data_IF_797310793507
#
_entry.id   IF_797310793507
#
_cell.length_a   1.000
_cell.length_b   1.000
_cell.length_c   1.000
_cell.angle_alpha   90.00
_cell.angle_beta   90.00
_cell.angle_gamma   90.00
#
_symmetry.space_group_name_H-M   'P 1'
#
loop_
_entity.id
_entity.type
_entity.pdbx_description
1 polymer ?
#
# COMPACT_ATOMS: atom_id res chain seq x y z
N UNK A 1 7.29 -46.19 11.45
CA UNK A 1 6.05 -46.32 10.27
C UNK A 1 4.95 -45.29 10.95
N UNK A 2 4.60 -43.95 10.86
CA UNK A 2 3.73 -43.67 11.45
C UNK A 2 2.58 -43.72 10.44
N UNK A 3 1.50 -44.15 10.73
CA UNK A 3 0.27 -44.57 9.82
C UNK A 3 -0.10 -43.41 9.80
N UNK A 4 -0.21 -42.92 8.15
CA UNK A 4 -0.89 -41.93 7.89
C UNK A 4 -2.43 -42.21 7.82
N UNK A 5 -3.37 -41.04 9.02
CA UNK A 5 -4.46 -40.92 9.21
C UNK A 5 -5.16 -40.26 8.31
N UNK A 6 -6.07 -41.35 7.34
CA UNK A 6 -6.61 -40.91 6.31
C UNK A 6 -8.07 -40.02 6.49
N UNK A 7 -7.96 -38.92 6.90
CA UNK A 7 -8.93 -37.86 6.55
C UNK A 7 -10.41 -38.43 5.87
N UNK A 8 -11.53 -38.51 6.64
CA UNK A 8 -13.07 -38.57 6.07
C UNK A 8 -13.15 -37.33 5.48
N UNK A 9 -13.96 -37.45 4.50
CA UNK A 9 -14.53 -36.85 3.08
C UNK A 9 -15.11 -35.53 4.18
N UNK A 10 -15.82 -35.45 5.13
CA UNK A 10 -16.20 -34.63 5.45
C UNK A 10 -15.20 -33.52 6.24
N UNK A 11 -14.13 -34.20 6.55
CA UNK A 11 -12.51 -33.79 6.90
C UNK A 11 -11.94 -32.71 6.15
N UNK A 12 -12.01 -32.78 5.01
CA UNK A 12 -11.59 -32.53 4.16
C UNK A 12 -12.41 -31.68 3.33
N UNK A 13 -13.68 -31.56 3.52
CA UNK A 13 -14.60 -31.18 2.87
C UNK A 13 -14.32 -29.43 3.77
N UNK A 14 -14.26 -29.90 5.07
CA UNK A 14 -14.14 -28.82 5.95
C UNK A 14 -12.88 -27.77 5.74
N UNK A 15 -12.31 -28.88 5.66
CA UNK A 15 -10.48 -27.72 5.32
C UNK A 15 -10.45 -27.17 4.30
N UNK A 16 -11.11 -27.97 2.59
CA UNK A 16 -11.06 -26.81 1.70
C UNK A 16 -11.85 -25.62 1.99
N UNK A 17 -13.02 -25.97 2.52
CA UNK A 17 -13.72 -24.95 3.13
C UNK A 17 -13.16 -23.46 3.67
N UNK A 18 -11.80 -24.18 5.04
CA UNK A 18 -11.43 -22.94 5.30
C UNK A 18 -9.98 -23.00 4.66
N UNK A 19 -9.66 -23.01 3.66
CA UNK A 19 -8.94 -22.80 2.50
C UNK A 19 -8.80 -22.00 1.59
N UNK A 20 -10.53 -22.08 1.22
CA UNK A 20 -11.12 -20.82 0.19
C UNK A 20 -11.80 -19.62 1.26
N UNK A 21 -11.93 -19.52 2.47
CA UNK A 21 -12.18 -18.88 3.20
C UNK A 21 -11.54 -17.07 3.12
N UNK A 22 -12.15 -15.98 2.74
CA UNK A 22 -11.55 -15.29 2.42
C UNK A 22 -10.85 -14.71 3.11
N UNK A 23 -9.52 -13.84 2.94
CA UNK A 23 -8.94 -12.92 3.66
C UNK A 23 -9.67 -12.21 4.31
N UNK A 24 -8.92 -11.56 5.90
CA UNK A 24 -9.33 -10.51 6.35
C UNK A 24 -9.48 -9.60 5.44
N UNK A 25 -10.29 -7.96 5.54
CA UNK A 25 -10.14 -7.34 4.54
C UNK A 25 -9.04 -6.09 4.76
N UNK A 26 -8.46 -6.07 6.11
CA UNK A 26 -7.06 -5.68 6.56
C UNK A 26 -5.93 -6.06 5.36
N UNK A 27 -5.74 -7.05 4.83
CA UNK A 27 -4.87 -8.34 4.24
C UNK A 27 -5.02 -7.78 2.75
N UNK A 28 -6.31 -7.33 2.40
CA UNK A 28 -6.76 -7.16 0.71
C UNK A 28 -6.31 -5.61 1.07
N UNK A 29 -5.35 -5.72 -0.17
CA UNK A 29 -4.51 -4.29 -1.23
C UNK A 29 -5.31 -4.34 -2.89
N UNK A 30 -5.13 -2.79 -2.47
CA UNK A 30 -5.34 -2.53 -4.04
C UNK A 30 -4.38 -2.17 -4.95
N UNK A 31 -3.84 -2.27 -6.19
CA UNK A 31 -3.20 -2.02 -7.25
C UNK A 31 -3.59 -1.67 -8.72
N UNK A 32 -2.78 -0.44 -8.69
CA UNK A 32 -3.23 0.02 -10.37
C UNK A 32 -2.65 -0.68 -11.39
N UNK A 33 -3.08 -0.88 -12.20
CA UNK A 33 -2.56 -2.27 -13.38
C UNK A 33 -2.70 -1.38 -14.55
N UNK A 34 -3.64 -0.75 -15.17
CA UNK A 34 -3.85 0.23 -16.09
C UNK A 34 -4.24 1.74 -15.78
N UNK A 35 -3.50 2.43 -16.73
CA UNK A 35 -4.46 4.17 -16.80
C UNK A 35 -4.88 4.30 -18.01
N UNK A 36 -5.93 5.36 -17.73
CA UNK A 36 -6.80 5.74 -19.20
C UNK A 36 -5.19 6.80 -19.63
N UNK A 37 -5.40 6.90 -20.93
CA UNK A 37 -4.44 8.02 -21.71
C UNK A 37 -4.09 9.36 -20.85
N UNK A 38 -5.03 9.94 -20.25
CA UNK A 38 -4.85 11.38 -19.62
C UNK A 38 -4.57 10.72 -18.68
N UNK A 39 -4.24 9.85 -17.59
CA UNK A 39 -4.06 9.73 -16.45
C UNK A 39 -5.25 9.79 -15.38
N UNK A 40 -6.29 10.11 -15.66
CA UNK A 40 -7.42 10.48 -15.00
C UNK A 40 -7.81 9.40 -14.19
N UNK A 41 -7.98 8.07 -14.41
CA UNK A 41 -8.34 6.81 -14.21
C UNK A 41 -7.31 5.78 -14.42
N UNK A 42 -7.47 4.92 -13.40
CA UNK A 42 -6.81 3.53 -13.24
C UNK A 42 -7.90 2.78 -13.30
N UNK A 43 -7.56 1.26 -13.87
CA UNK A 43 -8.33 0.14 -13.36
C UNK A 43 -7.49 -0.37 -12.33
N UNK A 44 -8.27 -1.03 -11.33
CA UNK A 44 -7.50 -1.40 -9.92
C UNK A 44 -8.21 -2.58 -9.79
N UNK A 45 -7.48 -3.69 -9.06
CA UNK A 45 -7.26 -5.25 -8.62
C UNK A 45 -6.94 -5.48 -7.45
N UNK A 46 -7.81 -6.18 -6.42
CA UNK A 46 -7.66 -6.67 -5.39
C UNK A 46 -6.57 -7.66 -5.52
N UNK A 47 -5.66 -7.61 -4.47
CA UNK A 47 -4.79 -8.53 -3.92
C UNK A 47 -4.54 -8.84 -2.73
N UNK A 48 -3.61 -10.11 -1.98
CA UNK A 48 -3.13 -9.96 -1.11
C UNK A 48 -1.98 -10.89 -0.45
N UNK A 49 -0.86 -10.02 0.10
CA UNK A 49 0.22 -9.99 -0.55
C UNK A 49 0.59 -11.77 0.24
N UNK A 50 1.70 -12.34 -0.48
CA UNK A 50 2.30 -13.66 -0.25
C UNK A 50 2.34 -14.15 1.47
N UNK A 51 2.79 -13.12 1.98
CA UNK A 51 2.63 -13.69 3.61
C UNK A 51 0.87 -14.11 4.32
N UNK A 52 0.10 -13.48 3.85
CA UNK A 52 -1.37 -13.95 3.98
C UNK A 52 -1.60 -15.27 3.85
N UNK A 53 -1.17 -15.44 2.41
CA UNK A 53 -1.04 -17.15 2.16
C UNK A 53 -0.53 -18.14 2.80
N UNK A 54 0.71 -17.40 3.47
CA UNK A 54 2.28 -18.06 4.65
C UNK A 54 1.25 -18.93 5.77
N UNK A 55 0.53 -17.52 6.43
CA UNK A 55 -0.02 -17.21 7.91
C UNK A 55 -0.99 -18.29 7.39
N UNK A 56 -2.19 -18.24 6.96
CA UNK A 56 -3.28 -19.17 6.73
C UNK A 56 -2.74 -20.84 6.63
N UNK A 57 -1.58 -21.01 5.23
CA UNK A 57 -1.10 -22.53 5.72
C UNK A 57 -0.63 -22.72 7.09
N UNK A 58 0.04 -21.70 7.77
CA UNK A 58 0.39 -21.89 9.18
C UNK A 58 -0.39 -22.48 10.29
N UNK A 59 -1.37 -21.20 10.11
CA UNK A 59 -2.81 -21.85 10.85
C UNK A 59 -3.54 -23.39 10.83
N UNK A 60 -3.41 -23.63 9.76
CA UNK A 60 -4.49 -24.61 9.26
C UNK A 60 -3.37 -26.52 9.19
N UNK A 61 -1.94 -25.86 8.81
CA UNK A 61 -1.23 -27.53 8.73
C UNK A 61 0.15 -26.95 9.53
N UNK A 62 0.12 -26.18 10.16
CA UNK A 62 1.62 -25.67 10.94
C UNK A 62 2.50 -25.62 9.91
N UNK A 63 3.56 -24.96 10.49
CA UNK A 63 4.88 -24.87 9.57
C UNK A 63 5.52 -25.86 9.04
N UNK A 64 5.21 -26.77 9.85
CA UNK A 64 5.79 -28.40 9.41
C UNK A 64 4.91 -28.89 8.44
N UNK A 65 3.76 -28.62 7.91
CA UNK A 65 2.65 -29.46 7.48
C UNK A 65 2.62 -28.74 5.99
N UNK A 66 3.41 -27.96 5.22
CA UNK A 66 3.81 -27.58 4.31
C UNK A 66 4.99 -27.54 4.08
N UNK A 67 5.25 -27.05 2.74
CA UNK A 67 6.35 -26.67 1.60
C UNK A 67 6.01 -26.47 0.86
N UNK A 68 6.97 -25.52 0.07
CA UNK A 68 7.40 -25.04 -0.86
C UNK A 68 8.44 -25.15 -1.73
N UNK A 69 8.74 -25.14 -3.12
CA UNK A 69 9.73 -25.33 -3.65
C UNK A 69 9.78 -24.65 -5.21
N UNK A 70 10.78 -23.94 -5.74
CA UNK A 70 10.94 -23.13 -6.74
C UNK A 70 11.91 -23.24 -7.95
N UNK A 71 11.34 -23.80 -9.07
CA UNK A 71 12.49 -24.06 -10.30
C UNK A 71 12.12 -22.85 -11.43
N UNK A 72 13.73 -22.06 -11.12
CA UNK A 72 13.74 -20.68 -11.94
C UNK A 72 14.53 -20.91 -13.27
N UNK A 73 13.86 -20.56 -14.04
CA UNK A 73 14.10 -20.35 -15.87
C UNK A 73 14.23 -18.97 -16.27
N UNK A 74 14.80 -18.36 -17.51
CA UNK A 74 15.18 -17.15 -17.82
C UNK A 74 14.73 -17.32 -20.00
N UNK A 75 14.29 -16.20 -20.11
CA UNK A 75 14.13 -16.41 -21.53
C UNK A 75 15.01 -15.37 -21.60
N UNK A 76 16.29 -15.36 -22.55
CA UNK A 76 16.36 -14.23 -22.78
C UNK A 76 16.41 -13.30 -24.63
N UNK A 77 17.01 -12.74 -24.70
CA UNK A 77 16.77 -11.70 -25.58
C UNK A 77 15.34 -11.67 -26.41
N UNK A 78 14.37 -11.46 -25.25
CA UNK A 78 13.08 -11.01 -25.72
C UNK A 78 12.93 -9.29 -26.07
N UNK A 79 12.32 -8.65 -26.61
CA UNK A 79 12.32 -7.27 -27.21
C UNK A 79 11.19 -6.58 -26.90
N UNK A 80 11.01 -5.51 -25.95
CA UNK A 80 9.72 -5.20 -25.22
C UNK A 80 10.01 -2.98 -25.77
N UNK A 81 8.56 -2.79 -25.56
CA UNK A 81 8.54 -1.63 -25.68
C UNK A 81 8.69 -0.90 -23.99
N UNK A 82 9.60 0.28 -23.71
CA UNK A 82 9.03 0.76 -22.86
C UNK A 82 9.94 2.05 -22.64
N UNK A 83 8.39 2.72 -22.16
CA UNK A 83 8.94 4.57 -22.18
C UNK A 83 8.70 4.90 -23.31
N UNK A 84 8.24 4.35 -24.32
CA UNK A 84 8.41 4.56 -25.88
C UNK A 84 9.39 3.77 -26.64
N UNK A 85 10.52 3.48 -26.29
CA UNK A 85 11.70 2.87 -26.53
C UNK A 85 11.76 1.59 -26.23
N UNK A 86 12.16 1.01 -27.58
CA UNK A 86 12.63 -0.59 -28.17
C UNK A 86 13.54 -0.72 -27.03
N UNK A 87 13.48 -1.99 -25.98
CA UNK A 87 14.52 -2.50 -25.28
C UNK A 87 14.80 -3.60 -25.98
N UNK A 88 15.72 -4.15 -25.59
CA UNK A 88 16.07 -5.66 -25.29
C UNK A 88 16.73 -6.35 -24.44
N UNK A 89 15.87 -7.01 -23.37
CA UNK A 89 15.94 -7.58 -22.07
C UNK A 89 15.20 -9.07 -21.82
N UNK A 90 15.01 -9.56 -21.01
CA UNK A 90 14.85 -11.29 -20.74
C UNK A 90 13.47 -11.44 -19.93
N UNK A 91 13.04 -12.13 -19.91
CA UNK A 91 11.79 -12.57 -18.56
C UNK A 91 12.19 -13.48 -17.85
N UNK A 92 12.07 -13.80 -16.46
CA UNK A 92 12.24 -14.31 -15.61
C UNK A 92 10.85 -15.37 -15.08
N UNK A 93 10.80 -16.75 -15.22
CA UNK A 93 9.89 -17.58 -15.24
C UNK A 93 10.23 -18.32 -13.75
N UNK A 94 9.00 -18.45 -13.05
CA UNK A 94 9.19 -19.05 -11.38
C UNK A 94 7.93 -20.22 -11.82
N UNK A 95 8.14 -21.03 -11.53
CA UNK A 95 7.26 -22.54 -11.08
C UNK A 95 7.29 -22.91 -9.51
N UNK A 96 6.31 -22.33 -8.54
CA UNK A 96 6.09 -22.65 -7.38
C UNK A 96 5.52 -24.18 -7.29
N UNK A 97 6.29 -25.35 -6.59
CA UNK A 97 5.48 -26.34 -6.19
C UNK A 97 4.64 -26.27 -4.66
N UNK A 98 3.99 -26.40 -4.47
CA UNK A 98 3.50 -26.33 -3.21
C UNK A 98 3.23 -27.65 -2.87
N UNK A 99 3.27 -28.03 -1.52
CA UNK A 99 3.09 -29.33 -0.95
C UNK A 99 2.46 -29.11 0.31
N UNK A 100 1.22 -29.58 0.39
CA UNK A 100 0.56 -29.87 1.42
C UNK A 100 0.69 -31.12 2.26
N UNK A 101 1.11 -31.73 3.35
CA UNK A 101 1.12 -33.01 3.70
C UNK A 101 -0.38 -33.76 3.79
N UNK A 102 -0.64 -34.61 2.94
CA UNK A 102 -1.82 -35.38 3.02
C UNK A 102 -3.04 -35.09 2.10
N UNK A 103 -2.78 -33.98 1.58
CA UNK A 103 -3.19 -33.24 0.10
C UNK A 103 -2.78 -33.57 -1.38
N UNK A 104 -1.52 -33.58 -0.96
CA UNK A 104 -0.29 -33.72 -2.83
C UNK A 104 0.05 -32.15 -3.06
N UNK A 105 0.69 -32.60 -3.87
CA UNK A 105 1.15 -31.04 -4.35
C UNK A 105 0.28 -30.29 -5.44
N UNK A 106 0.33 -29.30 -5.26
CA UNK A 106 0.16 -28.56 -6.99
C UNK A 106 1.26 -27.19 -7.51
N UNK A 107 1.43 -27.15 -8.51
CA UNK A 107 2.23 -26.09 -9.45
C UNK A 107 1.43 -24.88 -9.47
N UNK A 108 2.28 -23.64 -9.96
CA UNK A 108 1.70 -22.36 -10.41
C UNK A 108 3.17 -21.67 -10.75
N UNK A 109 2.57 -21.20 -11.81
CA UNK A 109 4.02 -20.23 -12.31
C UNK A 109 3.45 -18.55 -12.41
N UNK A 110 4.88 -17.88 -12.59
CA UNK A 110 5.04 -16.04 -12.00
C UNK A 110 5.88 -15.98 -13.21
N UNK A 111 5.72 -14.53 -13.71
CA UNK A 111 6.49 -13.76 -14.69
C UNK A 111 6.45 -12.68 -14.77
N UNK A 112 8.72 -12.07 -14.71
CA UNK A 112 8.73 -10.98 -15.29
C UNK A 112 9.33 -10.69 -16.08
N UNK A 113 9.62 -9.42 -16.67
CA UNK A 113 10.94 -8.70 -17.05
C UNK A 113 11.91 -8.98 -15.93
N UNK A 114 12.78 -9.07 -16.91
CA UNK A 114 14.18 -9.22 -16.23
C UNK A 114 14.96 -7.77 -16.04
N UNK A 115 14.39 -6.81 -16.58
CA UNK A 115 14.99 -5.50 -16.40
C UNK A 115 13.55 -4.68 -15.02
N UNK A 116 13.04 -5.48 -14.57
CA UNK A 116 12.39 -4.45 -13.14
C UNK A 116 13.05 -5.29 -11.97
N UNK A 117 13.07 -4.07 -11.31
CA UNK A 117 13.79 -4.26 -10.13
C UNK A 117 13.46 -5.17 -9.48
N UNK A 118 12.69 -5.83 -9.02
CA UNK A 118 12.11 -6.51 -8.57
C UNK A 118 11.39 -8.00 -8.97
N UNK A 119 12.27 -7.86 -10.16
CA UNK A 119 11.65 -9.39 -11.19
C UNK A 119 11.19 -10.78 -10.69
N UNK A 120 12.06 -11.13 -10.09
CA UNK A 120 12.80 -12.33 -9.33
C UNK A 120 11.84 -12.56 -8.20
N UNK A 121 11.49 -11.69 -7.10
CA UNK A 121 10.25 -11.52 -6.38
C UNK A 121 8.95 -11.36 -6.57
N UNK A 122 8.89 -10.94 -7.41
CA UNK A 122 7.54 -10.48 -7.84
C UNK A 122 7.30 -11.46 -8.56
N UNK A 123 7.69 -12.45 -9.47
CA UNK A 123 7.32 -14.21 -10.24
C UNK A 123 7.48 -14.91 -9.05
N UNK A 124 8.12 -15.08 -7.60
CA UNK A 124 7.94 -15.87 -7.02
C UNK A 124 6.37 -16.03 -6.10
N UNK A 125 6.63 -14.40 -6.18
CA UNK A 125 5.50 -14.18 -5.19
C UNK A 125 3.94 -14.50 -5.95
N UNK A 126 4.20 -14.25 -7.29
CA UNK A 126 2.75 -14.84 -8.16
C UNK A 126 2.65 -16.24 -8.41
N UNK A 127 4.08 -17.19 -8.34
CA UNK A 127 3.71 -18.25 -8.54
C UNK A 127 3.10 -19.04 -7.62
N UNK A 128 4.03 -18.90 -6.30
CA UNK A 128 3.11 -18.87 -4.83
C UNK A 128 1.81 -18.94 -4.67
N UNK A 129 1.12 -17.94 -5.42
CA UNK A 129 -0.35 -17.64 -5.19
C UNK A 129 -1.40 -18.16 -5.91
N UNK A 130 -0.48 -18.62 -7.36
CA UNK A 130 -1.48 -19.45 -8.59
C UNK A 130 -1.25 -20.82 -7.49
N UNK A 131 0.13 -21.58 -7.05
CA UNK A 131 -0.24 -22.87 -6.67
C UNK A 131 -1.20 -22.82 -5.54
N UNK A 132 -1.24 -21.96 -4.30
CA UNK A 132 -1.87 -21.67 -3.38
C UNK A 132 -3.17 -21.71 -3.92
N UNK A 133 -3.94 -20.92 -4.77
CA UNK A 133 -5.06 -21.13 -5.59
C UNK A 133 -5.73 -22.28 -5.95
N UNK A 134 -5.16 -23.50 -6.36
CA UNK A 134 -5.25 -24.84 -6.70
C UNK A 134 -6.03 -25.38 -5.44
N UNK A 135 -5.47 -24.98 -4.12
CA UNK A 135 -6.00 -25.80 -3.01
C UNK A 135 -7.23 -24.65 -2.82
N UNK A 136 -7.63 -23.28 -3.31
CA UNK A 136 -8.83 -22.92 -3.02
C UNK A 136 -8.60 -21.43 -2.22
N UNK A 137 -7.05 -21.47 -1.89
CA UNK A 137 -6.77 -20.30 -1.18
C UNK A 137 -6.45 -19.28 -1.74
N UNK A 138 -7.30 -18.03 -1.37
CA UNK A 138 -7.27 -16.84 -2.32
C UNK A 138 -7.66 -16.81 -3.09
N UNK A 139 -8.32 -18.07 -4.10
CA UNK A 139 -8.83 -17.98 -5.17
C UNK A 139 -10.04 -16.92 -5.96
N UNK A 140 -10.88 -16.88 -4.49
CA UNK A 140 -11.98 -15.41 -4.41
C UNK A 140 -11.19 -14.60 -5.17
N UNK A 141 -9.92 -13.62 -4.99
CA UNK A 141 -9.28 -12.97 -5.58
C UNK A 141 -9.60 -12.82 -7.11
N UNK A 142 -9.19 -13.54 -7.90
CA UNK A 142 -9.65 -13.79 -9.06
C UNK A 142 -10.85 -13.79 -9.87
N UNK A 143 -11.71 -13.76 -9.17
CA UNK A 143 -13.03 -13.79 -10.00
C UNK A 143 -13.36 -12.11 -8.75
N UNK A 144 -12.94 -11.25 -8.44
CA UNK A 144 -13.19 -9.58 -8.44
C UNK A 144 -12.81 -8.91 -9.68
N UNK A 145 -14.06 -8.44 -9.75
CA UNK A 145 -13.75 -7.75 -11.54
C UNK A 145 -12.60 -6.53 -11.62
N UNK A 146 -12.16 -5.78 -12.36
CA UNK A 146 -11.30 -5.07 -12.55
C UNK A 146 -12.35 -3.50 -12.15
N UNK A 147 -12.05 -2.74 -11.51
CA UNK A 147 -12.42 -1.12 -11.21
C UNK A 147 -11.65 -0.04 -11.65
N UNK A 148 -12.91 0.63 -12.40
CA UNK A 148 -12.07 2.17 -12.90
C UNK A 148 -11.99 2.87 -11.81
N UNK A 149 -11.46 3.35 -11.21
CA UNK A 149 -11.03 4.51 -10.17
C UNK A 149 -10.58 5.68 -10.47
N UNK A 150 -11.16 6.91 -9.91
CA UNK A 150 -10.56 7.90 -10.46
C UNK A 150 -9.22 8.35 -9.82
N UNK A 151 -7.95 8.85 -10.52
CA UNK A 151 -6.52 9.12 -10.01
C UNK A 151 -6.50 10.68 -9.60
N UNK A 152 -5.33 10.43 -8.47
CA UNK A 152 -4.77 11.72 -8.56
C UNK A 152 -3.77 11.86 -9.15
N UNK A 153 -3.18 13.42 -8.66
CA UNK A 153 -1.95 13.65 -9.74
C UNK A 153 -0.46 13.00 -9.95
N UNK A 154 -0.73 11.84 -8.30
CA UNK A 154 0.70 10.74 -8.28
C UNK A 154 0.31 9.74 -9.27
N UNK A 155 -0.91 9.72 -10.03
CA UNK A 155 -1.68 8.23 -10.41
C UNK A 155 -1.80 7.10 -9.53
N UNK A 156 -2.91 7.30 -8.24
CA UNK A 156 -2.93 6.69 -6.95
C UNK A 156 -4.50 7.11 -6.88
N UNK A 157 -5.24 5.88 -6.77
CA UNK A 157 -6.67 6.13 -6.41
C UNK A 157 -6.88 7.01 -5.55
N UNK A 158 -8.15 7.67 -5.49
CA UNK A 158 -8.40 8.56 -4.62
C UNK A 158 -9.35 7.78 -3.51
N UNK A 159 -9.81 7.13 -3.78
CA UNK A 159 -10.88 5.85 -3.05
C UNK A 159 -10.52 4.77 -3.19
N UNK A 160 -10.29 3.70 -2.96
CA UNK A 160 -10.18 1.91 -2.87
C UNK A 160 -11.69 1.53 -2.92
N UNK A 161 -12.27 0.77 -4.07
CA UNK A 161 -13.33 -0.10 -3.57
C UNK A 161 -13.92 -0.67 -3.01
N UNK A 162 -14.77 -0.65 -2.48
CA UNK A 162 -15.36 -1.89 -1.23
C UNK A 162 -15.34 -3.40 -1.51
N UNK A 163 -14.60 -4.09 -0.73
CA UNK A 163 -15.26 -5.41 -1.29
C UNK A 163 -16.57 -6.01 -1.25
N UNK A 164 -17.10 -6.91 -2.54
CA UNK A 164 -18.54 -7.48 -2.01
C UNK A 164 -18.51 -7.60 -0.89
N UNK A 165 -19.44 -8.31 -0.64
CA UNK A 165 -20.32 -8.91 0.01
C UNK A 165 -20.00 -11.05 0.35
N UNK A 166 -19.63 -11.35 -0.85
CA UNK A 166 -19.49 -12.51 -0.88
C UNK A 166 -17.74 -13.03 -0.65
N UNK A 167 -17.18 -11.78 -1.06
CA UNK A 167 -15.53 -11.75 -0.92
C UNK A 167 -15.22 -10.94 0.89
N UNK A 168 -16.07 -11.16 1.55
CA UNK A 168 -16.15 -11.06 2.96
C UNK A 168 -15.81 -11.86 3.64
N UNK A 169 -15.00 -12.37 4.90
CA UNK A 169 -14.58 -13.65 5.75
C UNK A 169 -15.82 -13.49 6.55
N UNK A 170 -16.43 -14.96 6.87
CA UNK A 170 -17.79 -15.00 7.41
C UNK A 170 -17.27 -14.80 8.70
N UNK A 171 -18.30 -13.92 9.31
CA UNK A 171 -17.97 -13.66 10.64
C UNK A 171 -18.13 -14.96 11.41
N UNK A 172 -17.48 -15.72 12.29
CA UNK A 172 -17.56 -16.88 13.17
C UNK A 172 -16.17 -17.63 13.29
N UNK A 173 -15.03 -17.25 12.59
CA UNK A 173 -13.70 -18.14 12.98
C UNK A 173 -12.99 -16.57 13.97
N UNK A 174 -12.75 -17.11 15.33
CA UNK A 174 -11.58 -16.46 16.22
C UNK A 174 -10.49 -16.63 15.66
N UNK A 175 -9.65 -15.83 15.10
CA UNK A 175 -8.31 -16.05 14.56
C UNK A 175 -7.68 -16.12 16.20
N UNK A 176 -6.95 -17.42 16.36
CA UNK A 176 -5.95 -16.94 17.61
C UNK A 176 -4.33 -16.37 16.75
N UNK A 177 -4.30 -15.14 17.52
CA UNK A 177 -3.33 -14.55 16.99
C UNK A 177 -1.99 -15.15 17.27
N UNK A 178 -1.17 -15.27 16.48
CA UNK A 178 0.45 -16.04 16.59
C UNK A 178 0.86 -14.13 16.45
N UNK A 179 1.79 -14.18 16.90
CA UNK A 179 2.59 -12.78 17.08
C UNK A 179 3.21 -12.90 15.44
N UNK A 180 3.06 -11.67 14.75
CA UNK A 180 3.40 -11.72 13.25
C UNK A 180 4.79 -11.03 14.00
N UNK A 181 5.34 -11.74 12.72
CA UNK A 181 7.09 -11.11 12.78
C UNK A 181 7.14 -10.48 11.19
N UNK A 182 7.35 -8.91 11.83
CA UNK A 182 7.68 -7.66 11.15
C UNK A 182 6.29 -6.50 11.15
N UNK A 183 6.83 -5.75 10.40
CA UNK A 183 6.07 -4.32 10.56
C UNK A 183 4.86 -4.50 9.58
N UNK A 184 3.21 -5.29 9.80
CA UNK A 184 2.65 -5.24 9.15
C UNK A 184 2.08 -3.39 10.01
N UNK A 185 1.13 -2.69 9.11
CA UNK A 185 0.33 -1.78 9.29
C UNK A 185 -0.64 -2.39 10.21
N UNK A 186 -0.28 -2.18 11.64
CA UNK A 186 -0.87 -2.39 12.87
C UNK A 186 -1.98 -2.06 12.41
N UNK A 187 -3.25 -3.13 13.12
CA UNK A 187 -4.39 -2.50 12.93
C UNK A 187 -5.03 -2.01 14.08
N UNK A 188 -5.28 -0.57 13.38
CA UNK A 188 -5.30 0.89 14.55
C UNK A 188 -6.67 0.19 15.39
N UNK A 189 -5.67 0.08 16.60
CA UNK A 189 -6.71 -0.52 18.20
C UNK A 189 -7.13 0.95 18.28
N UNK A 190 -8.58 1.05 18.26
CA UNK A 190 -9.11 2.28 18.83
C UNK A 190 -9.38 2.02 20.07
N UNK A 191 -8.93 3.38 20.56
CA UNK A 191 -8.15 3.45 22.12
C UNK A 191 -8.71 4.78 22.29
N UNK A 192 -8.69 5.28 23.63
CA UNK A 192 -9.11 6.59 24.00
C UNK A 192 -8.15 7.49 23.44
N UNK A 193 -9.30 8.56 22.82
CA UNK A 193 -8.95 9.78 22.46
C UNK A 193 -8.42 10.78 23.27
N UNK A 194 -7.22 11.99 23.34
CA UNK A 194 -7.56 12.85 24.02
C UNK A 194 -7.97 13.89 23.71
N UNK A 195 -9.01 15.02 24.08
CA UNK A 195 -9.59 16.02 23.69
C UNK A 195 -8.56 17.00 23.56
N UNK A 196 -7.99 16.93 24.22
CA UNK A 196 -6.62 18.25 24.31
C UNK A 196 -5.71 18.24 22.69
N UNK A 197 -5.93 16.71 22.64
CA UNK A 197 -4.63 16.67 21.18
C UNK A 197 -5.45 16.86 20.31
N UNK A 198 -6.93 16.61 20.18
CA UNK A 198 -8.10 16.43 19.10
C UNK A 198 -7.83 18.10 18.93
N UNK A 199 -7.65 19.10 20.05
CA UNK A 199 -8.19 20.85 20.27
C UNK A 199 -6.79 21.28 19.13
N UNK A 200 -5.33 20.74 19.77
CA UNK A 200 -4.21 20.89 19.36
C UNK A 200 -4.28 20.82 17.37
N UNK A 201 -4.73 19.30 17.18
CA UNK A 201 -4.58 19.25 15.69
C UNK A 201 -5.53 20.24 14.76
N UNK A 202 -6.75 20.76 15.69
CA UNK A 202 -7.94 21.23 14.61
C UNK A 202 -7.08 22.96 14.41
N UNK A 203 -5.99 23.19 15.63
CA UNK A 203 -5.69 24.42 15.88
C UNK A 203 -4.65 24.82 14.78
N UNK A 204 -3.87 23.66 14.19
CA UNK A 204 -3.16 23.94 12.78
C UNK A 204 -3.79 23.60 11.80
N UNK A 205 -5.25 23.66 11.51
CA UNK A 205 -5.86 23.69 10.09
C UNK A 205 -5.30 25.21 9.85
N UNK A 206 -5.74 26.13 11.00
CA UNK A 206 -5.67 27.83 10.31
C UNK A 206 -4.34 27.95 9.80
N UNK A 207 -3.30 27.56 10.74
CA UNK A 207 -1.71 27.57 10.07
C UNK A 207 -1.34 26.97 8.36
N UNK A 208 -1.87 25.61 8.31
CA UNK A 208 -1.60 25.21 6.97
C UNK A 208 -2.53 24.92 6.02
N UNK A 209 -3.54 26.01 6.28
CA UNK A 209 -4.71 25.58 4.79
C UNK A 209 -5.58 24.45 4.82
N UNK A 210 -6.57 24.06 4.06
CA UNK A 210 -7.41 22.50 4.47
C UNK A 210 -6.30 21.23 3.43
N UNK A 211 -5.85 22.02 2.27
CA UNK A 211 -4.89 20.89 1.61
C UNK A 211 -4.09 20.20 2.41
N UNK A 212 -2.94 21.29 2.80
CA UNK A 212 -1.53 20.47 3.99
C UNK A 212 -2.38 19.96 5.43
N UNK A 213 -3.55 20.76 5.81
CA UNK A 213 -4.16 19.83 7.10
C UNK A 213 -4.39 18.02 6.81
N UNK A 214 -5.44 18.09 5.54
CA UNK A 214 -6.03 17.04 5.25
C UNK A 214 -4.97 15.82 4.54
N UNK A 215 -4.15 16.17 3.75
CA UNK A 215 -3.04 15.66 3.98
C UNK A 215 -2.39 14.88 4.62
N UNK A 216 -1.90 15.63 5.79
CA UNK A 216 -1.19 14.83 7.12
C UNK A 216 -2.10 14.38 7.80
N UNK A 217 -3.46 14.36 8.08
CA UNK A 217 -4.30 13.56 8.67
C UNK A 217 -4.41 12.57 7.73
N UNK A 218 -4.32 12.10 6.49
CA UNK A 218 -4.88 11.11 5.51
C UNK A 218 -3.47 10.21 5.93
N UNK A 219 -2.68 11.18 5.34
CA UNK A 219 -1.02 10.03 5.50
C UNK A 219 -1.06 9.72 7.10
N UNK A 220 -1.48 9.59 7.99
CA UNK A 220 -0.59 9.47 9.56
C UNK A 220 -2.01 8.79 10.14
N UNK A 221 -3.06 9.27 10.23
CA UNK A 221 -3.97 8.70 10.86
C UNK A 221 -5.28 7.93 9.62
N UNK A 222 -4.72 7.96 8.44
CA UNK A 222 -5.96 7.41 7.75
C UNK A 222 -7.74 7.79 7.68
N UNK A 223 -7.72 9.25 7.82
CA UNK A 223 -8.54 10.29 8.32
C UNK A 223 -8.85 10.98 7.99
N UNK A 224 -9.88 11.60 7.83
CA UNK A 224 -10.31 13.57 6.93
C UNK A 224 -10.61 14.08 8.34
N UNK A 225 -10.75 13.68 9.35
CA UNK A 225 -11.47 14.60 10.44
C UNK A 225 -10.84 14.14 12.07
N UNK A 226 -10.09 14.85 12.42
CA UNK A 226 -9.36 15.06 14.04
C UNK A 226 -9.95 13.95 14.50
N UNK A 227 -11.12 14.49 15.31
CA UNK A 227 -11.90 13.88 15.85
C UNK A 227 -12.11 11.78 15.59
N UNK A 228 -11.75 11.68 14.17
CA UNK A 228 -12.13 10.06 13.84
C UNK A 228 -10.53 9.37 14.10
N UNK A 229 -9.61 9.96 14.17
CA UNK A 229 -8.19 9.49 14.84
C UNK A 229 -8.25 8.15 15.68
N UNK A 230 -8.33 7.05 15.77
CA UNK A 230 -8.27 5.82 16.31
C UNK A 230 -8.13 6.08 17.70
N UNK A 231 -6.98 6.44 17.88
CA UNK A 231 -6.16 6.56 19.27
C UNK A 231 -4.87 7.62 19.56
N UNK A 232 -4.86 7.63 20.71
CA UNK A 232 -3.84 8.78 21.21
C UNK A 232 -2.29 8.59 20.46
N UNK A 233 -1.96 7.71 20.34
CA UNK A 233 -0.39 7.81 19.96
C UNK A 233 -0.49 8.10 18.35
N UNK A 234 -1.81 7.83 17.62
CA UNK A 234 -2.04 8.58 15.98
C UNK A 234 -2.01 9.91 16.66
N UNK A 235 -3.05 9.85 17.10
CA UNK A 235 -3.24 11.78 17.49
C UNK A 235 -1.97 12.55 17.78
N UNK A 236 -0.94 11.76 18.75
CA UNK A 236 0.36 12.38 18.99
C UNK A 236 1.19 12.38 17.73
N UNK A 237 1.07 11.27 16.70
CA UNK A 237 1.95 11.26 15.60
C UNK A 237 1.43 12.46 14.41
N UNK A 238 0.18 12.66 14.20
CA UNK A 238 -0.15 13.37 13.69
C UNK A 238 0.02 14.72 13.99
N UNK A 239 -0.07 15.16 15.41
CA UNK A 239 0.45 16.27 15.79
C UNK A 239 1.51 16.61 16.01
N UNK A 240 2.69 15.93 16.11
CA UNK A 240 3.95 16.21 15.73
C UNK A 240 3.90 16.37 13.80
N UNK A 241 3.74 15.67 13.23
CA UNK A 241 3.30 15.98 11.89
C UNK A 241 3.02 17.66 11.76
N UNK A 242 2.31 17.52 11.93
CA UNK A 242 1.29 19.18 11.64
C UNK A 242 2.28 20.35 11.93
N UNK A 243 3.39 19.91 13.49
CA UNK A 243 4.20 20.78 14.43
C UNK A 243 5.56 20.79 13.27
N UNK A 244 5.79 19.54 12.95
CA UNK A 244 6.91 19.76 11.61
C UNK A 244 6.40 20.71 10.62
N UNK A 245 5.28 20.65 9.47
CA UNK A 245 4.65 21.58 8.91
C UNK A 245 4.84 22.97 9.01
N UNK A 246 3.68 23.46 9.91
CA UNK A 246 3.92 24.64 10.58
C UNK A 246 5.42 25.28 10.77
N UNK A 247 6.54 24.58 10.84
CA UNK A 247 7.80 25.40 11.06
C UNK A 247 8.35 25.24 9.50
N UNK A 248 8.22 24.67 8.74
CA UNK A 248 7.95 25.11 7.13
C UNK A 248 7.07 25.79 6.92
N UNK A 249 6.10 26.20 7.22
CA UNK A 249 5.12 27.94 6.63
C UNK A 249 6.23 28.56 7.40
N UNK A 250 6.35 28.46 8.73
CA UNK A 250 6.88 29.67 9.20
C UNK A 250 8.28 30.16 8.72
N UNK A 251 9.05 29.41 8.43
CA UNK A 251 10.25 29.58 8.06
C UNK A 251 10.24 30.27 6.24
N UNK A 252 9.31 29.51 5.59
CA UNK A 252 8.82 30.07 4.35
C UNK A 252 8.87 31.70 4.34
N UNK A 253 7.83 32.23 5.48
CA UNK A 253 7.41 33.23 5.66
C UNK A 253 9.07 34.36 6.29
N UNK A 254 9.27 33.27 6.83
CA UNK A 254 11.06 34.62 7.44
C UNK A 254 11.84 34.80 6.40
N UNK A 255 11.84 33.72 5.39
CA UNK A 255 12.98 33.33 4.24
C UNK A 255 12.45 34.60 3.29
N UNK A 256 10.62 34.89 2.89
CA UNK A 256 10.24 35.78 1.93
C UNK A 256 10.14 36.93 2.64
N UNK A 257 10.33 36.71 3.97
CA UNK A 257 10.69 38.42 4.24
C UNK A 257 12.38 39.13 4.21
N UNK A 258 13.00 37.91 4.29
CA UNK A 258 14.38 38.47 3.93
C UNK A 258 15.00 38.53 2.60
N UNK A 259 14.47 38.14 1.82
CA UNK A 259 14.25 38.45 0.07
C UNK A 259 13.20 39.18 -0.65
N UNK A 260 12.48 39.56 0.16
CA UNK A 260 11.61 41.11 -0.48
C UNK A 260 10.53 40.36 -1.26
N UNK A 261 9.43 41.38 -1.38
CA UNK A 261 8.26 41.08 -1.54
C UNK A 261 8.19 40.60 -3.12
N UNK A 262 9.43 41.53 -4.23
CA UNK A 262 9.22 41.54 -5.46
C UNK A 262 9.79 39.91 -5.74
N UNK A 263 10.95 39.33 -5.43
CA UNK A 263 11.38 38.51 -5.40
C UNK A 263 11.06 37.00 -5.26
N UNK A 264 9.97 37.30 -3.99
CA UNK A 264 9.27 36.36 -2.89
C UNK A 264 7.82 35.97 -3.93
N UNK A 265 7.28 37.17 -4.98
CA UNK A 265 5.98 37.24 -5.99
C UNK A 265 6.17 36.27 -6.89
N UNK A 266 8.19 36.68 -7.51
CA UNK A 266 8.32 35.95 -8.77
C UNK A 266 8.48 34.06 -8.56
N UNK A 267 8.76 34.17 -7.38
CA UNK A 267 9.05 32.20 -6.72
C UNK A 267 7.49 31.93 -6.80
N UNK A 268 6.55 32.38 -6.15
CA UNK A 268 5.24 31.95 -6.10
C UNK A 268 4.90 31.65 -7.48
N UNK A 269 4.70 32.56 -8.13
CA UNK A 269 4.34 32.31 -9.69
C UNK A 269 5.05 31.60 -10.30
N UNK A 270 6.64 30.81 -10.28
CA UNK A 270 7.26 30.33 -10.68
C UNK A 270 6.50 28.80 -10.61
N UNK A 271 6.53 28.87 -9.29
CA UNK A 271 6.01 27.37 -8.62
C UNK A 271 4.52 27.09 -8.80
N UNK A 272 3.87 27.88 -9.80
CA UNK A 272 2.62 27.91 -9.27
C UNK A 272 1.49 28.62 -8.19
N UNK A 273 1.97 28.59 -7.21
CA UNK A 273 1.33 28.90 -5.64
C UNK A 273 0.71 30.62 -5.95
N UNK A 274 -0.88 30.43 -5.66
CA UNK A 274 -1.21 31.51 -5.45
C UNK A 274 -1.28 32.32 -4.15
N UNK A 275 -0.86 31.68 -3.24
CA UNK A 275 -0.64 32.17 -1.96
C UNK A 275 0.11 31.44 -0.83
N UNK A 276 0.51 31.55 0.06
CA UNK A 276 1.01 30.72 1.43
C UNK A 276 -0.28 29.94 1.95
N UNK A 277 -1.31 30.52 1.68
CA UNK A 277 -2.17 29.86 2.45
C UNK A 277 -3.05 28.48 1.59
N UNK A 278 -2.61 28.65 0.23
CA UNK A 278 -3.60 27.92 -0.80
C UNK A 278 -1.94 26.55 -0.88
N UNK A 279 -1.01 26.05 -0.77
CA UNK A 279 -0.19 25.35 -0.90
C UNK A 279 -0.70 24.09 -0.83
N UNK A 280 -0.57 23.85 -1.74
CA UNK A 280 -1.35 22.27 -2.45
C UNK A 280 -1.34 21.17 -1.37
N UNK A 281 0.33 20.75 -1.02
CA UNK A 281 0.68 19.81 -0.26
C UNK A 281 2.22 19.90 0.23
N UNK A 282 2.75 18.91 0.85
CA UNK A 282 4.04 19.21 1.92
C UNK A 282 4.86 19.11 0.84
N UNK A 283 5.08 18.64 -0.05
CA UNK A 283 5.57 18.46 -1.49
C UNK A 283 6.01 19.91 -1.87
N UNK A 284 4.92 20.74 -2.35
CA UNK A 284 5.19 22.30 -2.91
C UNK A 284 5.64 22.96 -1.18
N UNK A 285 5.37 22.23 -0.20
CA UNK A 285 6.24 23.62 0.71
C UNK A 285 7.33 23.35 0.89
N UNK A 286 7.88 22.18 1.03
CA UNK A 286 9.27 21.61 0.67
C UNK A 286 10.01 22.18 -0.43
N UNK A 287 9.50 22.16 -1.44
CA UNK A 287 9.51 22.94 -2.79
C UNK A 287 9.98 24.40 -2.42
N UNK A 288 9.28 24.81 -2.55
CA UNK A 288 9.15 26.61 -1.75
C UNK A 288 9.96 27.26 -1.23
N UNK A 289 9.89 26.53 0.26
CA UNK A 289 11.58 26.51 1.44
C UNK A 289 12.54 26.07 0.45
N UNK A 290 12.90 25.21 -0.36
CA UNK A 290 13.90 24.88 -0.73
C UNK A 290 14.18 26.26 -1.46
N UNK A 291 13.19 26.53 -2.97
CA UNK A 291 13.61 27.91 -3.85
C UNK A 291 13.87 29.37 -2.71
N UNK A 292 13.49 29.33 -1.60
CA UNK A 292 13.86 30.75 -0.89
C UNK A 292 14.90 30.67 -0.19
N UNK A 293 15.39 29.31 -0.06
CA UNK A 293 16.72 29.46 1.04
C UNK A 293 17.90 29.10 -0.09
N UNK A 294 17.52 28.89 -1.35
CA UNK A 294 18.74 29.18 -2.68
C UNK A 294 19.29 30.36 -2.47
N UNK A 295 17.91 31.48 -2.82
CA UNK A 295 18.10 33.06 -2.98
C UNK A 295 18.51 33.87 -2.11
N UNK A 296 17.93 33.38 -0.29
CA UNK A 296 18.29 34.01 0.72
C UNK A 296 19.77 33.75 0.95
N UNK A 297 20.42 32.73 0.33
CA UNK A 297 21.67 32.74 0.31
C UNK A 297 22.62 33.03 -0.68
N UNK A 298 22.46 33.95 -1.57
CA UNK A 298 22.91 34.49 -2.63
C UNK A 298 23.66 36.01 -2.08
N UNK A 299 24.93 36.64 -2.08
CA UNK A 299 24.93 37.80 -1.59
C UNK A 299 24.39 38.91 -2.51
N UNK A 300 23.62 39.77 -1.73
CA UNK A 300 22.79 40.99 -2.72
C UNK A 300 24.16 41.73 -3.10
N UNK A 301 23.70 41.89 -4.48
CA UNK A 301 24.52 42.32 -6.22
C UNK A 301 24.55 44.05 -5.85
#
# INVERSE_FOLDING_TARGET
MAIKEVKTNTELDALFTQLAEPFDTNEIKWRVTHTTRDGSRGAVIAYADPRAYTDRLNQLFTPTGWTRTYEVSTISAVTRMKKDKLIQTGKVLVTCTLTITGLGCHAGSGEDWADEANAMTTAEAQAFKRAASCYGLGRYLYNLAEMWVPLNEHRQPFEFPSLPQWALPKTGTPVKNHPASGPHPVAIQRGPIDQRITGKIEGFRRILGDPIYGEILWRVARTQKANAIPNAQLQTNVAEAMERASRGIRKAHSLAESIGDTQFVSVLDRLQIVSMTTIQNLHALKHLVSELEGLAGQPVA
#
